data_IF_602075863641
#
_entry.id   IF_602075863641
#
_cell.length_a   1.000
_cell.length_b   1.000
_cell.length_c   1.000
_cell.angle_alpha   90.00
_cell.angle_beta   90.00
_cell.angle_gamma   90.00
#
_symmetry.space_group_name_H-M   'P 1'
#
loop_
_entity.id
_entity.type
_entity.pdbx_description
1 polymer ?
#
# COMPACT_ATOMS: atom_id res chain seq x y z
N UNK A 1 -4.49 -4.46 29.21
CA UNK A 1 -3.93 -5.49 29.69
C UNK A 1 -5.26 -6.72 29.65
N UNK A 2 -5.13 -7.79 29.57
CA UNK A 2 -5.89 -9.02 29.07
C UNK A 2 -6.56 -9.46 30.77
N UNK A 3 -7.72 -9.94 30.76
CA UNK A 3 -9.21 -9.86 31.81
C UNK A 3 -9.42 -11.81 30.96
N UNK A 4 -8.89 -12.58 31.61
CA UNK A 4 -9.12 -14.26 31.56
C UNK A 4 -10.09 -14.64 32.23
N UNK A 5 -11.47 -15.58 31.78
CA UNK A 5 -12.10 -16.43 32.70
C UNK A 5 -12.60 -17.47 32.08
N UNK A 6 -13.10 -18.45 32.43
CA UNK A 6 -13.55 -19.46 31.65
C UNK A 6 -14.90 -19.20 30.43
N UNK A 7 -15.46 -19.02 31.39
CA UNK A 7 -16.76 -18.44 30.58
C UNK A 7 -17.38 -16.83 31.42
N UNK A 8 -18.53 -16.50 30.82
CA UNK A 8 -19.13 -15.19 31.15
C UNK A 8 -20.60 -15.65 31.87
N UNK A 9 -20.98 -16.27 32.92
CA UNK A 9 -22.18 -16.98 32.73
C UNK A 9 -23.28 -15.56 33.43
N UNK A 10 -24.62 -15.85 32.89
CA UNK A 10 -25.71 -15.46 32.97
C UNK A 10 -26.13 -14.63 34.47
N UNK A 11 -25.49 -15.74 35.56
CA UNK A 11 -25.93 -15.58 36.77
C UNK A 11 -24.68 -14.98 37.18
N UNK A 12 -25.65 -13.51 37.37
CA UNK A 12 -24.69 -12.47 38.14
C UNK A 12 -24.33 -11.03 37.45
N UNK A 13 -23.03 -11.47 36.71
CA UNK A 13 -22.63 -10.09 35.47
C UNK A 13 -22.83 -10.43 33.99
N UNK A 14 -23.80 -10.06 33.41
CA UNK A 14 -23.83 -10.70 31.97
C UNK A 14 -22.62 -10.35 31.38
N UNK A 15 -22.45 -11.15 29.94
CA UNK A 15 -21.15 -10.66 29.07
C UNK A 15 -21.57 -9.17 28.98
N UNK A 16 -22.39 -8.80 28.54
CA UNK A 16 -22.24 -6.84 27.88
C UNK A 16 -21.49 -6.43 29.18
N UNK A 17 -22.32 -6.78 30.34
CA UNK A 17 -21.91 -5.63 31.50
C UNK A 17 -20.48 -5.96 31.80
N UNK A 18 -19.83 -7.42 31.61
CA UNK A 18 -18.11 -7.54 31.98
C UNK A 18 -17.63 -7.00 31.30
N UNK A 19 -17.86 -6.68 29.73
CA UNK A 19 -16.84 -6.52 28.49
C UNK A 19 -16.89 -5.01 28.36
N UNK A 20 -18.30 -4.16 28.97
CA UNK A 20 -18.31 -2.87 29.24
C UNK A 20 -17.27 -2.33 30.43
N UNK A 21 -17.13 -3.00 31.01
CA UNK A 21 -16.35 -2.72 32.58
C UNK A 21 -15.06 -3.00 31.74
N UNK A 22 -14.81 -4.40 31.53
CA UNK A 22 -12.90 -4.40 30.94
C UNK A 22 -12.72 -3.00 29.92
N UNK A 23 -13.57 -2.90 28.89
CA UNK A 23 -13.01 -1.12 28.01
C UNK A 23 -13.09 0.00 28.30
N UNK A 24 -13.46 -0.12 29.87
CA UNK A 24 -13.70 0.79 31.02
C UNK A 24 -12.69 1.14 31.37
N UNK A 25 -11.95 -0.12 32.11
CA UNK A 25 -10.68 -0.17 32.84
C UNK A 25 -9.44 -0.18 31.61
N UNK A 26 -9.37 -0.64 30.58
CA UNK A 26 -8.65 -0.57 29.31
C UNK A 26 -8.38 -2.23 29.76
N UNK A 27 -8.68 -3.21 30.33
CA UNK A 27 -8.88 -4.61 30.13
C UNK A 27 -9.61 -5.32 28.33
N UNK A 28 -9.01 -6.36 27.96
CA UNK A 28 -9.55 -7.29 26.78
C UNK A 28 -10.09 -7.97 27.91
N UNK A 29 -11.57 -8.90 27.71
CA UNK A 29 -12.08 -9.69 28.04
C UNK A 29 -11.94 -11.05 27.16
N UNK A 30 -11.50 -11.96 27.45
CA UNK A 30 -11.36 -12.97 26.94
C UNK A 30 -11.76 -14.37 27.47
N UNK A 31 -12.67 -15.40 27.10
CA UNK A 31 -13.37 -16.05 27.17
C UNK A 31 -12.58 -17.37 26.75
N UNK A 32 -12.13 -18.30 27.91
CA UNK A 32 -11.86 -19.62 27.60
C UNK A 32 -12.24 -20.52 26.32
N UNK A 33 -13.87 -20.41 27.13
CA UNK A 33 -14.98 -21.61 26.24
C UNK A 33 -16.27 -20.96 26.32
N UNK A 34 -16.20 -19.33 25.26
CA UNK A 34 -17.17 -18.98 24.70
C UNK A 34 -18.56 -19.72 24.20
N UNK A 35 -19.49 -19.05 25.03
CA UNK A 35 -20.38 -19.65 24.35
C UNK A 35 -20.95 -19.53 22.79
N UNK A 36 -20.93 -18.44 22.73
CA UNK A 36 -20.94 -18.22 21.20
C UNK A 36 -19.56 -17.55 20.39
N UNK A 37 -19.63 -18.87 19.54
CA UNK A 37 -17.99 -18.68 18.74
C UNK A 37 -18.38 -17.55 17.64
N UNK A 38 -16.79 -16.74 17.25
CA UNK A 38 -17.17 -15.89 15.82
C UNK A 38 -17.40 -16.49 14.75
N UNK A 39 -18.18 -16.03 13.15
CA UNK A 39 -18.62 -16.41 12.44
C UNK A 39 -17.39 -16.74 11.54
N UNK A 40 -17.38 -17.76 11.08
CA UNK A 40 -16.18 -18.74 10.68
C UNK A 40 -16.52 -18.06 9.00
N UNK A 41 -17.73 -17.55 8.57
CA UNK A 41 -18.08 -17.39 7.03
C UNK A 41 -17.48 -15.64 7.41
N UNK A 42 -17.01 -14.95 8.29
CA UNK A 42 -16.78 -13.62 8.58
C UNK A 42 -15.17 -13.28 7.73
N UNK A 43 -14.74 -12.26 7.68
CA UNK A 43 -13.62 -12.62 6.25
C UNK A 43 -12.24 -12.15 7.52
N UNK A 44 -12.86 -11.62 8.83
CA UNK A 44 -11.88 -11.25 10.17
C UNK A 44 -12.31 -11.80 11.28
N UNK A 45 -12.87 -13.24 11.10
CA UNK A 45 -13.10 -14.03 12.42
C UNK A 45 -12.36 -13.12 13.60
N UNK A 46 -12.79 -12.84 14.79
CA UNK A 46 -12.24 -12.68 15.71
C UNK A 46 -11.52 -13.92 16.64
N UNK A 47 -9.83 -13.66 16.83
CA UNK A 47 -9.41 -14.85 17.96
C UNK A 47 -10.09 -15.03 19.18
N UNK A 48 -10.63 -16.07 20.10
CA UNK A 48 -10.83 -16.26 21.00
C UNK A 48 -9.65 -17.05 21.99
N UNK A 49 -10.47 -17.51 23.21
CA UNK A 49 -9.78 -18.15 24.56
C UNK A 49 -7.87 -18.33 24.32
N UNK A 50 -7.57 -19.31 24.27
CA UNK A 50 -5.55 -19.36 24.41
C UNK A 50 -5.30 -18.99 23.01
N UNK A 51 -5.64 -19.18 22.25
CA UNK A 51 -5.29 -18.64 20.46
C UNK A 51 -5.31 -16.52 20.90
N UNK A 52 -6.09 -16.32 21.61
CA UNK A 52 -5.81 -14.73 21.69
C UNK A 52 -4.93 -14.80 22.90
N UNK A 53 -5.03 -15.07 23.73
CA UNK A 53 -4.21 -14.79 24.77
C UNK A 53 -2.55 -14.95 24.21
N UNK A 54 -2.26 -15.97 23.53
CA UNK A 54 -1.27 -16.14 22.97
C UNK A 54 -0.78 -14.56 21.97
N UNK A 55 -1.71 -14.50 21.22
CA UNK A 55 -1.77 -13.15 20.18
C UNK A 55 -1.41 -11.87 20.93
N UNK A 56 -1.60 -11.83 22.16
CA UNK A 56 -1.91 -10.71 22.89
C UNK A 56 -0.04 -10.31 23.80
N UNK A 57 0.05 -11.61 23.66
CA UNK A 57 1.38 -12.07 24.94
C UNK A 57 2.42 -11.97 23.68
N UNK A 58 2.62 -11.94 22.54
CA UNK A 58 3.42 -11.89 21.23
C UNK A 58 3.13 -10.05 20.53
N UNK A 59 2.59 -10.20 20.93
CA UNK A 59 1.77 -8.45 20.51
C UNK A 59 2.62 -7.57 21.25
N UNK A 60 2.91 -8.48 22.60
CA UNK A 60 3.27 -7.31 24.04
C UNK A 60 4.88 -6.58 23.86
N UNK A 61 4.51 -5.31 24.43
CA UNK A 61 6.14 -5.16 24.25
C UNK A 61 6.88 -4.91 25.82
N UNK A 62 7.57 -5.80 25.79
CA UNK A 62 8.85 -6.05 27.49
C UNK A 62 9.30 -5.33 27.58
N UNK A 63 9.34 -4.15 28.36
CA UNK A 63 10.34 -3.09 28.27
C UNK A 63 11.48 -3.45 29.14
N UNK A 64 11.18 -4.57 30.27
CA UNK A 64 12.53 -4.93 30.71
C UNK A 64 13.07 -6.32 30.50
N UNK A 65 12.78 -6.68 29.42
CA UNK A 65 12.92 -8.21 28.51
C UNK A 65 13.79 -8.07 27.46
N UNK A 66 14.94 -8.56 27.29
CA UNK A 66 15.22 -9.22 26.07
C UNK A 66 15.19 -10.07 25.26
N UNK A 67 13.93 -10.04 24.06
CA UNK A 67 14.21 -11.25 23.26
C UNK A 67 15.33 -12.06 23.18
N UNK A 68 15.54 -13.06 23.09
CA UNK A 68 16.37 -13.95 23.08
C UNK A 68 16.48 -14.24 21.39
N UNK A 69 17.53 -13.70 20.64
CA UNK A 69 17.01 -13.70 19.41
C UNK A 69 17.28 -15.26 18.98
N UNK A 70 16.75 -16.20 18.30
CA UNK A 70 16.42 -17.05 17.37
C UNK A 70 17.37 -16.41 16.47
N UNK A 71 18.10 -17.77 15.99
CA UNK A 71 19.53 -17.83 14.98
C UNK A 71 18.71 -17.51 13.96
N UNK A 72 18.58 -15.82 13.39
CA UNK A 72 18.28 -15.34 11.80
C UNK A 72 17.85 -16.20 10.70
N UNK A 73 16.36 -16.19 10.78
CA UNK A 73 15.80 -16.47 9.65
C UNK A 73 15.17 -14.95 8.81
N UNK A 74 16.05 -14.30 8.27
CA UNK A 74 15.44 -13.59 7.01
C UNK A 74 14.35 -12.27 8.01
N UNK A 75 14.57 -11.20 7.67
CA UNK A 75 13.77 -9.40 7.82
C UNK A 75 14.55 -9.26 8.95
N UNK A 76 15.65 -8.14 8.95
CA UNK A 76 15.92 -7.09 10.06
C UNK A 76 16.28 -5.71 9.42
N UNK A 77 15.06 -5.67 8.01
CA UNK A 77 15.53 -4.41 7.43
C UNK A 77 14.57 -3.13 7.46
N UNK A 78 13.57 -3.53 8.56
CA UNK A 78 12.79 -2.06 8.35
C UNK A 78 11.97 -1.75 9.62
N UNK A 79 13.69 -1.78 10.76
CA UNK A 79 13.57 -1.49 11.88
C UNK A 79 13.64 0.47 12.02
N UNK A 80 14.06 0.93 10.97
CA UNK A 80 14.39 2.34 11.34
C UNK A 80 13.58 3.26 10.91
N UNK A 81 12.37 2.91 10.40
CA UNK A 81 11.46 3.65 10.12
C UNK A 81 10.27 4.26 11.54
N UNK A 82 10.56 4.00 12.34
CA UNK A 82 9.58 4.51 13.75
C UNK A 82 10.53 5.35 14.82
N UNK A 83 10.76 6.61 14.10
CA UNK A 83 10.59 7.36 15.38
C UNK A 83 12.06 8.25 15.61
N UNK A 84 11.98 9.02 14.68
CA UNK A 84 13.51 10.13 14.59
C UNK A 84 12.73 12.16 14.48
N UNK A 85 12.00 12.34 15.33
CA UNK A 85 11.98 13.72 15.10
C UNK A 85 11.85 13.87 16.80
N UNK A 86 12.93 14.38 16.62
CA UNK A 86 13.52 15.26 18.15
C UNK A 86 14.58 16.49 17.64
N UNK A 87 14.28 17.70 17.76
CA UNK A 87 14.89 18.69 17.47
C UNK A 87 15.21 19.54 15.95
N UNK A 88 14.75 20.66 16.30
CA UNK A 88 15.31 21.68 15.37
C UNK A 88 14.33 23.32 15.93
N UNK A 89 15.37 23.91 16.61
CA UNK A 89 15.12 24.98 17.25
C UNK A 89 16.03 25.70 16.71
N UNK A 90 15.49 27.72 16.20
CA UNK A 90 16.04 28.56 16.13
C UNK A 90 15.25 28.69 14.29
N UNK A 91 14.64 29.63 14.19
CA UNK A 91 14.62 31.08 14.23
C UNK A 91 13.16 31.87 14.63
N UNK A 92 12.64 32.69 15.42
CA UNK A 92 11.29 33.85 15.28
C UNK A 92 11.72 34.87 14.57
N UNK A 93 11.23 35.07 13.57
CA UNK A 93 10.95 36.93 13.15
C UNK A 93 9.21 36.49 12.51
N UNK A 94 8.75 37.88 13.24
CA UNK A 94 7.43 37.95 12.33
C UNK A 94 7.33 38.97 11.44
N UNK A 95 6.76 38.99 10.28
CA UNK A 95 6.22 39.31 9.27
C UNK A 95 4.86 39.58 9.05
N UNK A 96 4.03 40.55 9.22
CA UNK A 96 2.74 41.01 9.53
C UNK A 96 1.90 40.73 7.71
N UNK A 97 0.76 40.39 8.13
CA UNK A 97 -0.68 41.22 7.41
C UNK A 97 -0.75 41.83 5.76
N UNK A 98 -1.09 40.92 5.21
CA UNK A 98 -2.02 41.82 4.33
C UNK A 98 -2.57 41.08 2.89
N UNK A 99 -4.35 40.84 2.90
CA UNK A 99 -5.03 40.35 1.89
C UNK A 99 -5.47 42.03 1.49
N UNK A 100 -5.74 42.42 -0.30
CA UNK A 100 -7.04 41.13 -0.74
C UNK A 100 -6.40 41.68 -2.46
N UNK A 101 -7.52 41.05 -3.13
CA UNK A 101 -7.94 41.17 -4.28
C UNK A 101 -8.54 42.42 -4.87
N UNK A 102 -8.54 42.80 -6.45
CA UNK A 102 -9.47 42.19 -7.36
C UNK A 102 -9.26 42.18 -8.96
N UNK A 103 -9.82 41.99 -9.49
CA UNK A 103 -10.08 42.49 -11.19
C UNK A 103 -9.89 41.31 -12.51
N UNK A 104 -10.44 41.38 -13.51
CA UNK A 104 -11.49 41.11 -13.68
C UNK A 104 -11.65 40.19 -15.48
N UNK A 105 -12.92 39.63 -15.72
CA UNK A 105 -13.79 39.69 -16.60
C UNK A 105 -13.07 39.39 -18.15
N UNK A 106 -13.17 38.95 -18.97
CA UNK A 106 -14.39 38.19 -20.08
C UNK A 106 -14.50 37.60 -21.38
N UNK A 107 -14.94 36.59 -21.28
CA UNK A 107 -15.72 36.35 -22.57
C UNK A 107 -14.72 36.57 -23.75
N UNK A 108 -15.15 35.97 -24.43
CA UNK A 108 -15.69 35.29 -25.19
C UNK A 108 -15.74 34.33 -26.82
N UNK A 109 -15.98 33.63 -27.56
CA UNK A 109 -16.28 33.65 -29.37
C UNK A 109 -14.49 32.85 -30.21
N UNK A 110 -14.72 32.48 -31.08
CA UNK A 110 -16.01 31.57 -31.94
C UNK A 110 -15.59 30.58 -32.53
N UNK A 111 -16.30 29.22 -32.68
CA UNK A 111 -16.91 28.98 -34.05
C UNK A 111 -16.02 27.99 -35.02
N UNK A 112 -16.90 27.04 -35.52
CA UNK A 112 -16.54 26.31 -37.02
C UNK A 112 -16.94 24.45 -37.17
N UNK A 113 -18.15 24.78 -37.25
CA UNK A 113 -19.21 23.68 -37.55
C UNK A 113 -19.00 22.39 -38.27
N UNK A 114 -19.27 21.06 -37.76
CA UNK A 114 -20.09 20.17 -38.51
C UNK A 114 -19.34 18.91 -39.38
N UNK A 115 -19.64 17.77 -39.20
CA UNK A 115 -20.19 16.43 -39.95
C UNK A 115 -18.80 16.01 -40.42
N UNK A 116 -18.63 14.62 -40.13
CA UNK A 116 -17.56 13.41 -40.68
C UNK A 116 -17.91 12.13 -40.63
N UNK A 117 -18.69 10.97 -40.95
CA UNK A 117 -18.58 10.03 -40.39
C UNK A 117 -17.86 9.14 -41.09
N UNK A 118 -16.99 8.68 -40.15
CA UNK A 118 -15.59 7.70 -40.55
C UNK A 118 -15.67 6.76 -39.68
N UNK A 119 -15.65 5.09 -40.19
CA UNK A 119 -15.42 4.24 -39.45
C UNK A 119 -14.19 3.60 -40.03
N UNK A 120 -12.90 3.32 -38.93
CA UNK A 120 -12.18 2.29 -39.47
C UNK A 120 -10.78 2.69 -38.40
N UNK A 121 -10.02 1.22 -37.82
CA UNK A 121 -8.97 1.28 -37.60
C UNK A 121 -8.35 1.85 -36.26
N UNK A 122 -7.98 1.05 -34.96
CA UNK A 122 -6.80 0.27 -34.72
C UNK A 122 -6.01 0.66 -35.68
N UNK A 123 -4.82 2.35 -34.45
CA UNK A 123 -3.74 1.89 -34.96
C UNK A 123 -2.77 2.36 -33.71
N UNK A 124 -2.48 1.19 -33.53
CA UNK A 124 -1.46 0.73 -32.71
C UNK A 124 0.08 1.51 -32.97
N UNK A 125 0.08 2.87 -33.30
CA UNK A 125 1.49 3.10 -33.36
C UNK A 125 1.95 4.49 -33.32
N UNK A 126 1.84 4.44 -31.45
CA UNK A 126 2.86 5.32 -31.06
C UNK A 126 4.45 5.02 -30.45
N UNK A 127 5.01 4.86 -31.64
CA UNK A 127 6.83 4.71 -31.75
C UNK A 127 7.41 4.66 -30.16
N UNK A 128 7.59 2.76 -30.31
CA UNK A 128 7.66 2.31 -29.52
C UNK A 128 9.47 2.76 -29.02
N UNK A 129 9.78 3.28 -28.21
CA UNK A 129 10.97 3.43 -27.76
C UNK A 129 11.88 2.22 -27.83
N UNK A 130 12.81 2.12 -28.55
CA UNK A 130 13.51 0.67 -29.22
C UNK A 130 14.15 0.43 -27.92
N UNK A 131 14.56 1.38 -26.83
CA UNK A 131 15.34 1.34 -26.01
C UNK A 131 14.59 0.97 -24.39
N UNK A 132 13.41 1.36 -24.46
CA UNK A 132 12.40 0.74 -23.28
C UNK A 132 12.21 -0.49 -23.25
N UNK A 133 12.43 -0.96 -24.85
CA UNK A 133 11.79 -2.54 -25.12
C UNK A 133 13.15 -3.32 -24.56
N UNK A 134 14.22 -2.98 -25.23
CA UNK A 134 15.32 -3.63 -24.40
C UNK A 134 15.73 -3.48 -23.24
N UNK A 135 15.10 -2.73 -22.41
CA UNK A 135 15.59 -2.46 -20.69
C UNK A 135 14.08 -3.57 -20.24
N UNK A 136 13.12 -3.03 -21.12
CA UNK A 136 11.99 -4.57 -20.18
C UNK A 136 12.58 -5.69 -20.37
N UNK A 137 13.04 -5.74 -21.76
CA UNK A 137 13.22 -7.96 -21.70
C UNK A 137 14.64 -8.14 -21.03
N UNK A 138 15.55 -7.23 -20.48
CA UNK A 138 16.43 -6.81 -19.15
C UNK A 138 15.81 -6.93 -18.00
N UNK A 139 14.98 -6.27 -17.67
CA UNK A 139 13.68 -7.04 -16.57
C UNK A 139 13.07 -8.22 -16.41
N UNK A 140 12.69 -8.56 -17.46
CA UNK A 140 12.06 -9.76 -17.17
C UNK A 140 13.09 -11.08 -17.39
N UNK A 141 14.16 -11.06 -18.06
CA UNK A 141 15.28 -11.94 -17.74
C UNK A 141 15.79 -12.16 -16.40
N UNK A 142 16.01 -11.03 -15.50
CA UNK A 142 15.86 -10.85 -14.39
C UNK A 142 15.65 -10.85 -13.02
N UNK A 143 14.25 -11.33 -13.53
CA UNK A 143 13.26 -11.95 -13.04
C UNK A 143 12.96 -13.51 -12.87
N UNK A 144 13.58 -13.78 -14.37
CA UNK A 144 13.57 -15.32 -14.49
C UNK A 144 14.12 -16.04 -14.13
N UNK A 145 15.63 -15.30 -13.74
CA UNK A 145 16.70 -16.66 -13.90
C UNK A 145 16.62 -16.35 -12.31
N UNK A 146 18.09 -17.80 -12.08
CA UNK A 146 18.17 -18.21 -10.92
C UNK A 146 18.45 -17.00 -9.91
N UNK A 147 17.85 -17.09 -8.37
CA UNK A 147 17.62 -16.03 -7.27
C UNK A 147 18.53 -15.57 -6.40
N UNK A 148 19.21 -15.80 -7.51
CA UNK A 148 21.21 -14.45 -6.75
C UNK A 148 20.59 -13.21 -6.15
N UNK A 149 21.63 -13.14 -5.31
CA UNK A 149 21.30 -11.66 -4.60
C UNK A 149 21.52 -10.82 -5.77
N UNK A 150 22.82 -10.85 -6.22
CA UNK A 150 23.29 -9.86 -7.24
C UNK A 150 22.36 -9.52 -8.42
N UNK A 151 21.41 -10.55 -8.85
CA UNK A 151 20.62 -10.93 -9.68
C UNK A 151 19.01 -9.54 -9.45
N UNK A 152 19.03 -9.60 -8.02
CA UNK A 152 18.15 -8.39 -7.64
C UNK A 152 18.85 -7.36 -7.51
N UNK A 153 19.84 -7.39 -7.17
CA UNK A 153 20.60 -5.89 -7.07
C UNK A 153 20.59 -5.01 -8.45
N UNK A 154 20.72 -6.02 -9.46
CA UNK A 154 20.73 -5.54 -10.67
C UNK A 154 19.45 -4.87 -11.35
N UNK A 155 17.98 -5.67 -11.18
CA UNK A 155 16.68 -5.65 -11.46
C UNK A 155 16.07 -3.86 -10.55
N UNK A 156 16.95 -3.97 -9.22
CA UNK A 156 16.54 -2.82 -8.39
C UNK A 156 17.36 -1.21 -9.32
N UNK A 157 18.45 -1.71 -9.64
CA UNK A 157 19.12 -0.57 -10.82
C UNK A 157 18.98 -0.46 -11.78
N UNK A 158 18.27 -1.55 -12.80
CA UNK A 158 17.25 -1.14 -13.91
C UNK A 158 16.39 -0.26 -14.04
N UNK A 159 15.23 -0.83 -12.76
CA UNK A 159 13.96 -0.20 -12.39
C UNK A 159 14.01 1.17 -11.96
N UNK A 160 15.50 1.75 -10.94
CA UNK A 160 15.97 2.88 -11.03
C UNK A 160 16.15 3.46 -12.14
N UNK A 161 16.98 2.96 -12.78
CA UNK A 161 17.24 3.54 -13.93
C UNK A 161 15.97 4.00 -14.90
N UNK A 162 14.77 3.14 -15.14
CA UNK A 162 13.82 3.25 -16.23
C UNK A 162 13.38 4.44 -15.44
N UNK A 163 12.94 4.34 -14.34
CA UNK A 163 12.28 5.35 -13.44
C UNK A 163 12.83 7.01 -13.82
N UNK A 164 14.23 6.76 -13.45
CA UNK A 164 14.62 8.13 -13.52
C UNK A 164 14.55 8.38 -15.34
N UNK A 165 15.08 7.75 -16.36
CA UNK A 165 14.29 8.10 -17.84
C UNK A 165 12.64 8.58 -17.69
N UNK A 166 11.98 7.96 -17.03
CA UNK A 166 10.82 8.06 -17.59
C UNK A 166 10.69 9.75 -16.55
N UNK A 167 10.93 10.46 -15.51
CA UNK A 167 10.65 11.42 -14.89
C UNK A 167 11.16 12.17 -15.76
N UNK A 168 12.21 12.16 -16.49
CA UNK A 168 12.89 13.30 -17.66
C UNK A 168 11.46 13.37 -19.24
N UNK A 169 11.30 12.24 -19.12
CA UNK A 169 8.94 12.31 -19.71
C UNK A 169 7.90 13.07 -19.13
N UNK A 170 7.39 13.59 -20.69
CA UNK A 170 6.10 14.74 -20.31
C UNK A 170 5.00 13.74 -19.22
N UNK A 171 3.70 14.02 -19.22
CA UNK A 171 3.13 13.34 -18.34
C UNK A 171 2.05 12.11 -19.02
N UNK A 172 1.79 12.49 -20.13
CA UNK A 172 1.32 11.62 -20.98
C UNK A 172 2.07 10.20 -21.14
N UNK A 173 3.74 10.80 -22.13
CA UNK A 173 4.53 9.79 -22.26
C UNK A 173 5.01 8.48 -20.53
N UNK A 174 4.56 9.63 -19.49
CA UNK A 174 5.07 8.83 -18.34
C UNK A 174 4.12 7.94 -18.20
N UNK A 175 2.67 7.90 -18.28
CA UNK A 175 2.22 7.34 -18.27
C UNK A 175 2.07 5.86 -18.96
N UNK A 176 2.33 6.35 -20.14
CA UNK A 176 2.54 5.29 -21.50
C UNK A 176 3.35 4.32 -20.87
N UNK A 177 4.53 5.09 -20.17
CA UNK A 177 6.01 4.29 -20.00
C UNK A 177 5.84 3.48 -18.78
N UNK A 178 5.33 4.08 -17.78
CA UNK A 178 4.77 3.13 -16.54
C UNK A 178 3.81 2.21 -16.75
N UNK A 179 2.80 2.18 -17.60
CA UNK A 179 1.92 1.08 -17.90
C UNK A 179 3.22 -0.10 -18.88
N UNK A 180 3.07 0.23 -19.67
CA UNK A 180 4.62 -0.88 -20.34
C UNK A 180 5.44 -1.36 -19.21
N UNK A 181 5.88 -0.80 -18.57
CA UNK A 181 6.93 -1.40 -17.48
C UNK A 181 6.11 -2.32 -16.27
N UNK A 182 4.74 -1.89 -16.14
CA UNK A 182 4.14 -2.35 -14.83
C UNK A 182 3.69 -3.93 -15.34
N UNK A 183 3.28 -3.67 -17.31
CA UNK A 183 2.50 -4.91 -17.22
C UNK A 183 3.90 -5.75 -17.70
N UNK A 184 4.92 -5.87 -18.02
CA UNK A 184 6.09 -6.44 -18.33
C UNK A 184 6.26 -7.13 -17.43
N UNK A 185 6.32 -6.24 -15.94
CA UNK A 185 7.28 -6.81 -14.74
C UNK A 185 5.95 -7.72 -14.14
N UNK A 186 4.68 -7.54 -14.24
CA UNK A 186 3.67 -8.48 -14.07
C UNK A 186 3.71 -9.66 -14.63
N UNK A 187 3.44 -9.89 -16.01
CA UNK A 187 3.91 -11.50 -16.65
C UNK A 187 5.01 -12.00 -16.14
N UNK A 188 6.32 -11.37 -16.09
CA UNK A 188 7.39 -11.85 -16.11
C UNK A 188 7.37 -12.00 -14.63
N UNK A 189 6.81 -11.67 -13.56
CA UNK A 189 6.86 -12.30 -12.18
C UNK A 189 5.80 -13.74 -12.15
N UNK A 190 5.27 -14.01 -13.16
CA UNK A 190 3.99 -15.17 -13.81
C UNK A 190 2.72 -14.54 -13.72
N UNK A 191 2.62 -13.57 -13.33
CA UNK A 191 1.00 -12.80 -13.54
C UNK A 191 0.31 -12.64 -15.28
N UNK A 192 -1.03 -13.28 -15.28
CA UNK A 192 -1.26 -13.57 -16.60
C UNK A 192 -2.22 -12.45 -17.27
N UNK A 193 -2.06 -12.30 -18.48
CA UNK A 193 -2.26 -11.29 -19.11
C UNK A 193 -3.68 -11.00 -19.57
N UNK A 194 -4.10 -11.84 -19.10
CA UNK A 194 -6.12 -11.02 -18.92
C UNK A 194 -6.15 -10.38 -17.61
N UNK A 195 -5.66 -10.77 -16.49
CA UNK A 195 -5.70 -10.06 -15.59
C UNK A 195 -5.64 -8.52 -15.23
N UNK A 196 -4.50 -8.29 -16.53
CA UNK A 196 -4.14 -6.50 -17.03
C UNK A 196 -4.84 -5.91 -18.17
N UNK A 197 -5.74 -6.50 -19.00
CA UNK A 197 -6.37 -6.46 -20.44
C UNK A 197 -7.38 -5.26 -19.91
N UNK A 198 -8.41 -5.52 -18.62
CA UNK A 198 -9.31 -4.77 -18.83
C UNK A 198 -9.27 -3.76 -17.96
N UNK A 199 -7.99 -3.37 -17.47
CA UNK A 199 -8.35 -2.28 -16.66
C UNK A 199 -7.36 -1.17 -17.43
N UNK A 200 -7.50 -0.48 -18.16
CA UNK A 200 -7.45 0.48 -19.32
C UNK A 200 -8.18 1.36 -18.47
N UNK A 201 -7.58 2.80 -18.44
CA UNK A 201 -7.90 3.89 -17.80
C UNK A 201 -9.13 4.07 -18.36
N UNK A 202 -10.20 3.80 -18.73
CA UNK A 202 -11.50 4.94 -18.88
C UNK A 202 -11.76 6.19 -17.52
N UNK A 203 -10.51 6.75 -17.62
CA UNK A 203 -11.35 7.91 -17.09
C UNK A 203 -11.33 9.33 -18.12
N UNK A 204 -12.14 9.62 -18.68
CA UNK A 204 -12.86 10.68 -19.12
C UNK A 204 -13.16 11.67 -18.10
N UNK A 205 -12.23 12.65 -18.36
CA UNK A 205 -12.98 14.00 -17.70
C UNK A 205 -12.13 14.24 -16.40
#
# INVERSE_FOLDING_TARGET
MILVCDRVSENGVNRQKAQEWCIKHGFELVELSPEELPDEDDDFPESTGVKRIVQALNANVWSNVVMKGDRTQGFGLLSTLAGANRSRGCEETPETESNPYPGEREESQSDGGEDGAGTHSLEPDSAADPMLDMDIQELASLTTRDGDLENFERLFSKLKEMKDKAATLPHEQRKLHAEKVAKAFWMAIGGDRDEIEGLSSDEEN
#
